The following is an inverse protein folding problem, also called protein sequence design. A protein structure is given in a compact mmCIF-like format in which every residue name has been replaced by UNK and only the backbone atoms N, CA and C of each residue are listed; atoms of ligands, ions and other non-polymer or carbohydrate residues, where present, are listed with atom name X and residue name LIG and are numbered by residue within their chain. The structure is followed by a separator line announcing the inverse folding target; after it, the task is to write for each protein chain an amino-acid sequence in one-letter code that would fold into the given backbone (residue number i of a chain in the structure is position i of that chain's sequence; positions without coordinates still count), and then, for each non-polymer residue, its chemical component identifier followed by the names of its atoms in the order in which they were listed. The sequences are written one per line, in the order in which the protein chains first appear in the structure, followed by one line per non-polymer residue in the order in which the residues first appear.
data_IF_573850529159
#
_entry.id   IF_573850529159
#
_cell.length_a   1.000
_cell.length_b   1.000
_cell.length_c   1.000
_cell.angle_alpha   90.00
_cell.angle_beta   90.00
_cell.angle_gamma   90.00
#
_symmetry.space_group_name_H-M   'P 1'
#
loop_
_entity.id
_entity.type
_entity.pdbx_description
1 polymer ?
#
# COMPACT_ATOMS: atom_id res chain seq x y z
N UNK A 1 -39.99 -1.76 -5.95
CA UNK A 1 -38.56 -2.66 -5.60
C UNK A 1 -37.53 -1.77 -5.13
N UNK A 2 -36.93 -1.55 -4.22
CA UNK A 2 -35.54 -0.76 -3.61
C UNK A 2 -34.65 -1.42 -4.73
N UNK A 3 -33.53 -0.31 -5.37
CA UNK A 3 -32.51 -0.62 -6.06
C UNK A 3 -31.60 -1.48 -5.28
N UNK A 4 -31.38 -2.66 -5.75
CA UNK A 4 -30.15 -3.33 -5.28
C UNK A 4 -28.87 -3.35 -6.14
N UNK A 5 -28.13 -2.07 -5.16
CA UNK A 5 -26.56 -2.23 -6.08
C UNK A 5 -25.93 -3.05 -5.85
N UNK A 6 -25.31 -3.52 -7.14
CA UNK A 6 -24.05 -4.97 -7.15
C UNK A 6 -23.07 -4.03 -6.70
N UNK A 7 -22.08 -4.52 -6.09
CA UNK A 7 -20.58 -3.48 -6.08
C UNK A 7 -19.81 -4.49 -7.39
N UNK A 8 -19.33 -3.31 -8.52
CA UNK A 8 -18.98 -4.07 -9.58
C UNK A 8 -17.73 -3.97 -9.59
N UNK A 9 -16.89 -5.16 -8.83
CA UNK A 9 -15.76 -5.43 -8.61
C UNK A 9 -14.97 -4.70 -7.60
N UNK A 10 -14.01 -5.73 -6.78
CA UNK A 10 -13.40 -5.34 -5.86
C UNK A 10 -11.84 -4.41 -6.44
N UNK A 11 -11.91 -3.43 -6.03
CA UNK A 11 -10.03 -3.26 -6.77
C UNK A 11 -9.18 -4.69 -6.62
N UNK A 12 -8.35 -5.26 -7.36
CA UNK A 12 -7.22 -6.34 -6.91
C UNK A 12 -5.69 -5.32 -6.91
N UNK A 13 -5.28 -5.89 -5.98
CA UNK A 13 -3.78 -5.40 -6.39
C UNK A 13 -2.95 -6.16 -6.78
N UNK A 14 -2.23 -5.68 -8.28
CA UNK A 14 -1.30 -6.60 -8.86
C UNK A 14 -0.51 -7.38 -7.70
N UNK A 15 0.26 -8.39 -7.77
CA UNK A 15 1.04 -9.15 -6.93
C UNK A 15 2.84 -7.89 -7.61
N UNK A 16 3.02 -7.60 -6.93
CA UNK A 16 4.96 -7.07 -6.87
C UNK A 16 5.67 -8.02 -7.78
N UNK A 17 5.38 -9.41 -7.59
CA UNK A 17 6.46 -10.20 -7.99
C UNK A 17 6.06 -9.97 -9.59
N UNK A 18 4.82 -10.26 -10.33
CA UNK A 18 4.32 -10.25 -11.44
C UNK A 18 5.07 -9.01 -12.17
N UNK A 19 4.86 -7.94 -11.55
CA UNK A 19 5.19 -6.42 -11.62
C UNK A 19 6.84 -6.46 -12.02
N UNK A 20 7.55 -6.91 -11.61
CA UNK A 20 9.09 -6.87 -11.53
C UNK A 20 9.19 -7.86 -12.18
N UNK A 21 9.01 -8.81 -12.84
CA UNK A 21 8.98 -9.79 -13.74
C UNK A 21 8.91 -9.49 -14.91
N UNK A 22 7.66 -8.59 -14.93
CA UNK A 22 7.10 -8.17 -15.97
C UNK A 22 8.25 -6.77 -17.32
N UNK A 23 8.19 -5.92 -15.84
CA UNK A 23 9.41 -4.65 -16.12
C UNK A 23 10.61 -5.48 -16.41
N UNK A 24 10.88 -6.89 -15.97
CA UNK A 24 12.31 -7.64 -16.73
C UNK A 24 12.62 -7.73 -18.08
N UNK A 25 10.93 -8.06 -18.10
CA UNK A 25 10.57 -8.51 -20.09
C UNK A 25 11.55 -7.67 -20.85
N UNK A 26 10.61 -6.15 -20.05
CA UNK A 26 10.26 -5.30 -21.07
C UNK A 26 12.11 -4.55 -21.12
N UNK A 27 12.71 -4.83 -19.96
CA UNK A 27 14.07 -4.35 -19.90
C UNK A 27 14.93 -5.30 -21.22
N UNK A 28 14.41 -6.60 -21.20
CA UNK A 28 15.08 -7.76 -22.08
C UNK A 28 14.61 -7.18 -23.63
N UNK A 29 13.69 -6.12 -24.05
CA UNK A 29 13.11 -6.06 -25.38
C UNK A 29 12.05 -6.29 -25.57
N UNK A 30 11.44 -7.03 -24.78
CA UNK A 30 10.09 -6.95 -25.07
C UNK A 30 8.44 -5.71 -25.29
N UNK A 31 8.17 -5.86 -26.54
CA UNK A 31 7.33 -4.87 -26.12
C UNK A 31 6.14 -5.21 -24.90
N UNK A 32 5.54 -3.51 -24.73
CA UNK A 32 4.43 -3.82 -23.51
C UNK A 32 3.32 -4.48 -23.64
N UNK A 33 2.96 -4.32 -24.97
CA UNK A 33 1.94 -5.76 -25.18
C UNK A 33 1.92 -7.49 -24.96
N UNK A 34 3.52 -7.49 -25.47
CA UNK A 34 3.72 -8.74 -25.07
C UNK A 34 3.83 -9.06 -23.76
N UNK A 35 4.55 -8.13 -23.04
CA UNK A 35 4.62 -8.30 -21.37
C UNK A 35 3.16 -8.51 -20.98
N UNK A 36 2.23 -7.63 -20.74
CA UNK A 36 0.75 -7.52 -21.00
C UNK A 36 0.51 -9.08 -20.82
N UNK A 37 0.32 -9.56 -22.08
CA UNK A 37 -0.11 -11.07 -22.24
C UNK A 37 0.60 -11.89 -21.40
N UNK A 38 1.58 -11.64 -21.34
CA UNK A 38 2.58 -12.96 -20.10
C UNK A 38 2.45 -12.85 -19.25
N UNK A 39 2.38 -11.39 -18.12
CA UNK A 39 2.44 -11.27 -16.73
C UNK A 39 0.71 -11.14 -16.59
N UNK A 40 0.28 -10.96 -17.03
CA UNK A 40 -1.54 -10.36 -16.93
C UNK A 40 -1.82 -9.21 -16.04
N UNK A 41 -0.67 -8.39 -16.33
CA UNK A 41 -0.60 -6.65 -15.86
C UNK A 41 -0.82 -6.08 -17.16
N UNK A 42 -2.16 -5.28 -16.99
CA UNK A 42 -2.61 -4.74 -17.76
C UNK A 42 -1.28 -3.42 -18.36
N UNK A 43 -1.49 -3.36 -19.34
CA UNK A 43 -0.06 -2.31 -20.29
C UNK A 43 0.22 -1.25 -19.20
N UNK A 44 -1.04 -0.60 -18.75
CA UNK A 44 -1.28 1.09 -18.55
C UNK A 44 -0.80 1.03 -17.00
N UNK A 45 -0.44 -0.04 -16.69
CA UNK A 45 -0.08 -0.09 -15.21
C UNK A 45 1.54 -0.37 -15.40
N UNK A 46 2.21 -1.19 -16.48
CA UNK A 46 3.51 -1.86 -16.57
C UNK A 46 3.85 -0.29 -17.41
N UNK A 47 3.38 0.78 -18.12
CA UNK A 47 3.85 1.81 -18.33
C UNK A 47 3.91 2.78 -17.54
N UNK A 48 3.20 3.05 -16.08
CA UNK A 48 3.28 3.73 -14.93
C UNK A 48 4.62 3.57 -14.46
N UNK A 49 4.64 2.15 -13.97
CA UNK A 49 5.95 1.46 -13.05
C UNK A 49 6.64 2.05 -13.65
N UNK A 50 7.37 1.71 -15.31
CA UNK A 50 8.73 1.89 -16.36
C UNK A 50 8.10 3.65 -15.61
N UNK A 51 7.29 4.40 -16.21
CA UNK A 51 7.83 5.85 -16.20
C UNK A 51 8.15 6.28 -14.62
N UNK A 52 7.61 6.10 -13.86
CA UNK A 52 7.72 6.50 -12.21
C UNK A 52 8.51 5.49 -11.73
N UNK A 53 9.50 4.15 -12.04
CA UNK A 53 9.96 3.77 -11.13
C UNK A 53 10.12 3.73 -9.49
N UNK A 54 10.94 4.32 -8.83
CA UNK A 54 11.15 4.77 -7.56
C UNK A 54 10.00 5.89 -7.05
N UNK A 55 9.84 6.67 -8.07
CA UNK A 55 9.32 7.62 -7.46
C UNK A 55 7.52 7.76 -7.45
N UNK A 56 7.21 6.43 -7.30
CA UNK A 56 5.47 6.01 -7.83
C UNK A 56 5.04 6.24 -5.93
N UNK A 57 4.10 7.23 -5.82
CA UNK A 57 3.30 7.71 -4.41
C UNK A 57 2.80 6.00 -4.20
N UNK A 58 3.07 5.90 -3.16
CA UNK A 58 2.58 4.56 -2.41
C UNK A 58 0.78 4.88 -2.56
N UNK A 59 0.04 3.53 -2.66
CA UNK A 59 -1.08 3.62 -2.82
C UNK A 59 -1.73 4.20 -1.68
N UNK A 60 -2.60 4.91 -1.12
CA UNK A 60 -2.92 5.67 -0.05
C UNK A 60 -3.08 6.90 -0.25
N UNK A 61 -3.79 7.86 0.85
CA UNK A 61 -3.72 9.32 1.07
C UNK A 61 -2.82 9.35 1.62
N UNK A 62 -2.32 10.94 1.58
CA UNK A 62 -1.14 11.91 2.45
C UNK A 62 -1.05 11.13 3.69
N UNK A 63 -0.31 10.40 4.78
CA UNK A 63 -0.61 10.10 6.40
C UNK A 63 -0.35 11.36 6.84
N UNK A 64 -0.79 11.72 7.93
CA UNK A 64 -0.82 12.52 9.29
C UNK A 64 0.74 12.79 9.87
N UNK A 65 0.98 11.70 10.29
CA UNK A 65 2.21 10.88 10.47
C UNK A 65 3.30 10.95 9.89
N UNK A 66 4.33 10.74 9.71
CA UNK A 66 5.52 10.69 9.07
C UNK A 66 6.05 9.24 9.88
N UNK A 67 6.86 8.81 8.82
CA UNK A 67 6.92 7.39 8.58
C UNK A 67 8.22 6.87 10.34
N UNK A 68 8.67 7.57 10.65
CA UNK A 68 9.32 7.54 11.86
C UNK A 68 8.58 7.51 13.01
N UNK A 69 7.72 8.76 13.10
CA UNK A 69 6.70 8.45 14.31
C UNK A 69 5.97 7.24 14.56
N UNK A 70 5.21 6.72 12.86
CA UNK A 70 5.05 5.36 12.98
C UNK A 70 5.89 4.23 13.90
N UNK A 71 6.80 4.29 13.15
CA UNK A 71 7.53 3.30 13.59
C UNK A 71 7.77 3.32 15.13
N UNK A 72 8.32 4.80 15.82
CA UNK A 72 8.23 4.76 17.11
C UNK A 72 7.20 4.49 17.92
N UNK A 73 5.94 4.67 17.45
CA UNK A 73 4.41 4.01 17.87
C UNK A 73 4.76 2.50 18.23
N UNK A 74 4.48 2.21 17.22
CA UNK A 74 5.18 0.60 16.84
C UNK A 74 5.46 -0.12 18.10
N UNK A 75 6.85 0.41 17.92
CA UNK A 75 8.35 -0.11 18.74
C UNK A 75 7.88 0.12 20.49
N UNK A 76 7.10 1.11 21.25
CA UNK A 76 6.68 1.29 22.14
C UNK A 76 5.39 0.33 22.38
N UNK A 77 4.54 0.01 21.35
CA UNK A 77 3.53 -0.65 21.51
C UNK A 77 3.95 -2.27 21.74
N UNK A 78 5.00 -2.33 20.81
CA UNK A 78 5.44 -3.99 21.28
C UNK A 78 6.07 -4.08 22.15
N UNK A 79 7.10 -2.88 23.49
CA UNK A 79 7.13 -3.02 24.12
C UNK A 79 6.45 -3.13 25.13
N UNK A 80 5.33 -2.53 25.71
CA UNK A 80 3.97 -2.32 26.13
C UNK A 80 3.42 -4.20 26.62
N UNK A 81 3.48 -4.75 24.90
CA UNK A 81 2.52 -6.15 24.33
C UNK A 81 3.90 -7.27 25.23
N UNK A 82 4.91 -7.03 25.25
CA UNK A 82 6.21 -8.04 26.19
C UNK A 82 5.91 -7.91 27.39
N UNK A 83 5.35 -6.49 27.87
CA UNK A 83 5.71 -6.46 29.41
C UNK A 83 4.23 -6.92 29.87
N UNK A 84 3.44 -7.19 29.45
CA UNK A 84 2.06 -8.09 29.38
C UNK A 84 0.73 -6.96 29.65
N UNK A 85 1.04 -5.37 28.89
CA UNK A 85 0.11 -4.73 28.80
C UNK A 85 -0.36 -4.49 27.55
N UNK A 86 -0.96 -5.19 26.68
CA UNK A 86 -1.33 -4.98 25.90
C UNK A 86 -2.77 -4.04 25.10
N UNK A 87 -2.47 -3.02 23.99
CA UNK A 87 -3.06 -1.48 24.50
C UNK A 87 -4.41 -1.95 23.44
N UNK A 88 -5.40 -1.32 23.70
CA UNK A 88 -6.51 -1.49 22.97
C UNK A 88 -6.77 -0.61 21.66
N UNK A 89 -7.62 -1.01 20.78
CA UNK A 89 -7.43 0.27 19.48
C UNK A 89 -8.10 0.94 20.04
N UNK A 90 -8.56 1.21 21.21
CA UNK A 90 -9.06 2.68 21.38
C UNK A 90 -8.46 3.49 21.71
N UNK A 91 -7.88 2.70 23.21
CA UNK A 91 -6.51 3.22 23.48
C UNK A 91 -5.41 4.27 22.87
N UNK A 92 -5.18 3.22 21.44
CA UNK A 92 -3.78 3.50 20.69
C UNK A 92 -4.34 4.92 19.78
N UNK A 93 -5.81 4.82 19.66
CA UNK A 93 -6.42 5.94 19.26
C UNK A 93 -6.21 7.51 19.54
N UNK A 94 -7.00 7.02 21.04
CA UNK A 94 -6.73 8.25 21.59
C UNK A 94 -5.48 8.80 21.74
N UNK A 95 -4.43 7.98 22.28
CA UNK A 95 -2.90 8.27 22.30
C UNK A 95 -2.34 8.65 21.12
N UNK A 96 -2.86 8.10 20.32
CA UNK A 96 -2.39 8.97 18.57
C UNK A 96 -3.20 10.31 18.37
N UNK A 97 -4.23 10.69 18.83
CA UNK A 97 -5.02 11.55 18.92
C UNK A 97 -4.52 13.08 19.58
N UNK A 98 -4.03 12.36 20.99
CA UNK A 98 -3.89 13.11 22.09
C UNK A 98 -2.34 13.53 21.43
N UNK A 99 -1.38 12.88 20.45
CA UNK A 99 0.11 13.67 20.19
C UNK A 99 -0.15 14.19 19.04
N UNK A 100 -1.10 14.50 18.43
CA UNK A 100 -1.42 15.36 16.86
C UNK A 100 -2.40 16.47 17.90
N UNK A 101 -2.88 16.59 18.41
CA UNK A 101 -3.32 17.92 19.17
C UNK A 101 -2.75 18.46 20.18
N UNK A 102 -1.01 18.08 20.24
CA UNK A 102 -0.46 18.99 21.21
C UNK A 102 0.55 19.29 20.19
N UNK A 103 0.92 18.94 18.75
CA UNK A 103 1.60 19.48 17.81
C UNK A 103 0.97 21.03 17.71
#
# INVERSE_FOLDING_TARGET
MPRKYVSTNKYSKPDPGKIQSALQLIKDGVSLRKANEKSDIHYSVLYRHLKKGDTLKKQGGQTVLSVEEENLIVDRLQICGDWGYPIEPVTLRLLVKEFLDRQ
#
